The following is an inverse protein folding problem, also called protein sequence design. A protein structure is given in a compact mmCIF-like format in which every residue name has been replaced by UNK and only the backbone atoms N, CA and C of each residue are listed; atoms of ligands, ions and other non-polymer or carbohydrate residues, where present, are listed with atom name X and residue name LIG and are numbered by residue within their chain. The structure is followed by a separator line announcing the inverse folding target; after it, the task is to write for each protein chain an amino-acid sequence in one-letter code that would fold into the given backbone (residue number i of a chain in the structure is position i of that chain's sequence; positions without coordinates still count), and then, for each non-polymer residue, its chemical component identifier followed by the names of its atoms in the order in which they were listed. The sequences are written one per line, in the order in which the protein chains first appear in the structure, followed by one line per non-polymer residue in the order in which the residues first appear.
data_IF_402441800287
#
_entry.id   IF_402441800287
#
_cell.length_a   1.000
_cell.length_b   1.000
_cell.length_c   1.000
_cell.angle_alpha   90.00
_cell.angle_beta   90.00
_cell.angle_gamma   90.00
#
_symmetry.space_group_name_H-M   'P 1'
#
loop_
_entity.id
_entity.type
_entity.pdbx_description
1 polymer ?
#
# COMPACT_ATOMS: atom_id res chain seq x y z
N UNK A 1 26.40 -1.98 -21.86
CA UNK A 1 25.18 -1.88 -21.09
C UNK A 1 23.99 -2.72 -21.34
N UNK A 2 23.75 -3.76 -22.59
CA UNK A 2 22.98 -5.29 -22.79
C UNK A 2 23.76 -5.77 -22.24
N UNK A 3 25.00 -6.04 -21.88
CA UNK A 3 25.22 -7.22 -21.43
C UNK A 3 25.04 -7.16 -19.92
N UNK A 4 24.94 -6.30 -19.35
CA UNK A 4 24.84 -5.98 -18.06
C UNK A 4 23.29 -6.25 -17.71
N UNK A 5 22.42 -5.94 -18.07
CA UNK A 5 20.87 -6.26 -18.57
C UNK A 5 20.39 -7.72 -18.77
N UNK A 6 20.85 -8.09 -19.83
CA UNK A 6 21.10 -10.10 -19.87
C UNK A 6 21.65 -10.40 -18.62
N UNK A 7 22.45 -10.18 -18.04
CA UNK A 7 23.23 -11.45 -16.70
C UNK A 7 22.17 -10.90 -15.87
N UNK A 8 21.24 -10.06 -15.79
CA UNK A 8 20.47 -9.61 -14.44
C UNK A 8 19.38 -10.59 -14.31
N UNK A 9 18.56 -10.72 -15.92
CA UNK A 9 17.60 -11.19 -16.38
C UNK A 9 18.26 -12.65 -16.53
N UNK A 10 19.19 -13.54 -16.60
CA UNK A 10 19.51 -14.87 -16.66
C UNK A 10 19.50 -15.00 -15.15
N UNK A 11 19.86 -14.13 -14.20
CA UNK A 11 20.41 -14.51 -12.63
C UNK A 11 18.98 -14.82 -12.09
N UNK A 12 18.10 -13.38 -12.71
CA UNK A 12 16.81 -13.69 -12.23
C UNK A 12 15.79 -14.79 -12.41
N UNK A 13 15.98 -15.35 -13.74
CA UNK A 13 15.34 -16.50 -14.41
C UNK A 13 15.81 -17.78 -13.53
N UNK A 14 16.86 -18.25 -13.20
CA UNK A 14 17.56 -19.26 -12.76
C UNK A 14 17.45 -19.39 -11.15
N UNK A 15 16.79 -17.95 -10.49
CA UNK A 15 16.40 -17.97 -9.13
C UNK A 15 14.73 -18.59 -9.16
N UNK A 16 13.71 -18.60 -10.23
CA UNK A 16 12.75 -19.17 -10.44
C UNK A 16 13.38 -21.05 -10.47
N UNK A 17 13.97 -21.14 -11.08
CA UNK A 17 14.32 -22.58 -11.37
C UNK A 17 14.57 -23.05 -9.79
N UNK A 18 15.55 -22.45 -8.89
CA UNK A 18 16.09 -23.58 -7.83
C UNK A 18 14.85 -23.58 -7.04
N UNK A 19 13.48 -23.02 -7.09
CA UNK A 19 12.44 -23.56 -6.05
C UNK A 19 11.24 -24.52 -6.93
N UNK A 20 11.66 -24.96 -7.96
CA UNK A 20 11.09 -26.27 -8.66
C UNK A 20 11.48 -27.72 -7.93
N UNK A 21 12.52 -27.68 -7.43
CA UNK A 21 12.58 -28.64 -6.78
C UNK A 21 11.31 -29.82 -5.74
N UNK A 22 10.81 -30.79 -5.97
CA UNK A 22 9.72 -31.13 -5.44
C UNK A 22 10.33 -31.52 -4.02
N UNK A 23 10.10 -30.28 -3.27
CA UNK A 23 9.75 -31.34 -1.85
C UNK A 23 8.64 -32.00 -2.09
N UNK A 24 8.42 -32.75 -0.91
CA UNK A 24 7.51 -33.79 -1.13
C UNK A 24 6.08 -33.10 -0.41
N UNK A 25 5.33 -32.88 -1.15
CA UNK A 25 4.18 -32.22 -1.22
C UNK A 25 3.05 -32.40 -0.09
N UNK A 26 4.06 -32.78 1.24
CA UNK A 26 2.57 -33.12 2.56
C UNK A 26 1.90 -31.81 3.21
N UNK A 27 2.84 -30.66 2.63
CA UNK A 27 1.80 -29.43 3.30
C UNK A 27 1.19 -28.93 2.08
N UNK A 28 -0.50 -28.60 3.01
CA UNK A 28 -1.13 -27.89 1.89
C UNK A 28 -0.71 -26.27 1.69
N UNK A 29 -0.76 -25.60 0.56
CA UNK A 29 -0.40 -24.25 -0.10
C UNK A 29 -0.87 -23.43 -0.55
N UNK A 30 -1.36 -21.72 -0.03
CA UNK A 30 -2.04 -21.54 -0.92
C UNK A 30 -1.33 -20.05 -1.80
N UNK A 31 -0.95 -20.12 -2.40
CA UNK A 31 0.36 -19.05 -2.94
C UNK A 31 -0.86 -18.32 -3.78
N UNK A 32 -1.12 -17.18 -3.54
CA UNK A 32 -2.17 -16.45 -4.05
C UNK A 32 -1.99 -15.05 -4.94
N UNK A 33 -2.59 -14.80 -6.02
CA UNK A 33 -2.87 -13.54 -6.41
C UNK A 33 -3.81 -12.39 -5.77
N UNK A 34 -3.11 -11.18 -5.42
CA UNK A 34 -4.35 -10.32 -4.43
C UNK A 34 -5.07 -9.37 -5.34
N UNK A 35 -6.05 -8.50 -5.79
CA UNK A 35 -6.15 -7.61 -5.52
C UNK A 35 -6.87 -6.99 -4.93
N UNK A 36 -6.68 -5.72 -4.45
CA UNK A 36 -7.51 -4.98 -3.63
C UNK A 36 -7.75 -3.15 -3.74
N UNK A 37 -8.80 -2.71 -2.87
CA UNK A 37 -9.39 -1.66 -3.36
C UNK A 37 -9.73 -0.76 -2.27
N UNK A 38 -9.22 0.38 -1.42
CA UNK A 38 -9.33 0.59 0.01
C UNK A 38 -9.62 2.10 -0.17
N UNK A 39 -10.47 2.55 0.85
CA UNK A 39 -10.91 3.83 1.02
C UNK A 39 -9.66 4.38 2.12
N UNK A 40 -9.20 5.52 1.54
CA UNK A 40 -7.95 6.08 2.23
C UNK A 40 -8.22 7.05 2.82
N UNK A 41 -7.78 7.61 4.41
CA UNK A 41 -7.99 8.36 4.99
C UNK A 41 -6.56 8.57 5.72
N UNK A 42 -6.20 10.25 6.12
CA UNK A 42 -4.93 10.67 6.74
C UNK A 42 -5.60 10.93 8.01
N UNK A 43 -5.17 10.30 8.92
CA UNK A 43 -5.32 10.38 10.43
C UNK A 43 -4.21 11.14 11.16
N UNK A 44 -5.12 12.40 11.55
CA UNK A 44 -4.44 13.41 12.83
C UNK A 44 -5.18 13.38 13.73
N UNK A 45 -4.37 14.55 15.08
CA UNK A 45 -4.90 14.74 16.14
C UNK A 45 -5.01 16.81 15.61
N UNK A 46 -5.10 17.03 14.73
CA UNK A 46 -5.37 18.15 13.88
C UNK A 46 -6.75 18.14 13.42
N UNK A 47 -7.29 18.94 14.34
CA UNK A 47 -8.91 19.36 13.81
C UNK A 47 -9.38 20.15 12.69
N UNK A 48 -8.29 20.75 11.85
CA UNK A 48 -8.38 21.54 10.79
C UNK A 48 -8.56 20.61 9.47
N UNK A 49 -7.96 19.16 9.63
CA UNK A 49 -7.61 18.26 8.52
C UNK A 49 -8.96 17.61 8.23
N UNK A 50 -9.52 18.21 6.81
CA UNK A 50 -10.66 17.53 6.15
C UNK A 50 -10.19 17.16 4.62
N UNK A 51 -11.19 15.42 4.55
CA UNK A 51 -11.06 14.97 3.73
C UNK A 51 -12.32 16.09 2.51
N UNK A 52 -11.72 15.85 1.64
CA UNK A 52 -13.05 16.53 0.30
C UNK A 52 -13.60 15.74 -0.17
N UNK A 53 -13.04 15.22 -1.21
CA UNK A 53 -12.99 13.84 -2.12
C UNK A 53 -12.99 12.47 -1.88
N UNK A 54 -13.48 11.93 -2.73
CA UNK A 54 -13.16 10.26 -2.19
C UNK A 54 -11.59 9.50 -2.06
N UNK A 55 -11.06 10.05 -1.65
CA UNK A 55 -9.61 8.70 -1.63
C UNK A 55 -9.64 7.44 -1.91
N UNK A 56 -8.74 7.51 -2.51
CA UNK A 56 -8.85 5.48 -2.82
C UNK A 56 -7.24 4.75 -2.82
N UNK A 57 -7.40 4.06 -2.79
CA UNK A 57 -6.09 3.16 -2.98
C UNK A 57 -6.38 1.93 -4.42
N UNK A 58 -5.92 1.21 -5.39
CA UNK A 58 -5.62 -0.18 -5.81
C UNK A 58 -4.68 -0.48 -5.38
N UNK A 59 -4.63 -1.87 -5.18
CA UNK A 59 -3.22 -2.65 -5.01
C UNK A 59 -3.81 -4.25 -5.88
N UNK A 60 -2.57 -4.61 -6.42
CA UNK A 60 -2.18 -6.04 -6.95
C UNK A 60 -1.17 -6.67 -6.78
N UNK A 61 -0.67 -7.79 -6.53
CA UNK A 61 0.06 -8.08 -6.49
C UNK A 61 0.09 -10.49 -6.02
N UNK A 62 1.38 -10.28 -5.36
CA UNK A 62 1.60 -12.12 -5.49
C UNK A 62 1.88 -11.88 -3.98
N UNK A 63 1.35 -13.19 -2.85
CA UNK A 63 1.97 -13.63 -2.12
C UNK A 63 2.25 -15.03 -2.27
N UNK A 64 3.81 -15.40 -2.05
CA UNK A 64 3.91 -16.39 -1.56
C UNK A 64 3.79 -17.31 0.02
N UNK A 65 2.93 -18.68 0.53
CA UNK A 65 2.75 -19.52 1.44
C UNK A 65 3.43 -20.36 1.33
N UNK A 66 3.87 -20.08 2.85
CA UNK A 66 5.25 -20.74 3.28
C UNK A 66 4.32 -21.70 4.88
N UNK A 67 3.58 -23.00 4.81
CA UNK A 67 2.93 -23.49 5.53
C UNK A 67 3.83 -23.88 6.65
N UNK A 68 3.56 -23.33 8.18
CA UNK A 68 4.10 -23.77 9.36
C UNK A 68 3.66 -24.90 9.75
N UNK A 69 2.67 -25.66 9.78
CA UNK A 69 2.00 -27.33 10.13
C UNK A 69 1.46 -27.43 8.74
N UNK A 70 1.54 -28.97 8.74
CA UNK A 70 1.23 -29.78 8.27
C UNK A 70 -0.30 -29.77 7.43
N UNK A 71 -1.12 -29.01 8.51
CA UNK A 71 -2.81 -28.76 7.88
C UNK A 71 -3.06 -27.52 7.12
N UNK A 72 -1.84 -26.94 6.67
CA UNK A 72 -1.31 -25.50 6.37
C UNK A 72 -2.49 -24.60 6.86
N UNK A 73 -2.91 -24.77 7.96
CA UNK A 73 -4.00 -23.84 8.78
C UNK A 73 -3.61 -22.63 8.85
N UNK A 74 -2.04 -23.11 9.77
CA UNK A 74 -0.89 -21.96 9.84
C UNK A 74 0.02 -21.65 8.93
N UNK A 75 -0.11 -20.63 8.69
CA UNK A 75 1.07 -19.90 7.60
C UNK A 75 1.78 -19.10 7.69
N UNK A 76 3.29 -18.48 7.11
CA UNK A 76 3.41 -17.44 6.82
C UNK A 76 3.53 -17.01 5.11
N UNK A 77 2.98 -15.69 4.57
CA UNK A 77 2.97 -14.84 3.82
C UNK A 77 3.51 -13.93 3.39
N UNK A 78 4.26 -14.24 2.31
CA UNK A 78 5.69 -12.98 2.16
C UNK A 78 5.76 -12.88 0.31
N UNK A 79 5.19 -11.45 -0.60
CA UNK A 79 4.68 -11.21 -1.30
C UNK A 79 5.68 -9.81 -1.68
N UNK A 80 5.21 -9.72 -3.33
CA UNK A 80 5.49 -8.05 -4.07
C UNK A 80 4.52 -7.52 -4.53
N UNK A 81 3.90 -6.60 -4.64
CA UNK A 81 2.92 -6.11 -5.32
C UNK A 81 3.54 -4.59 -5.77
N UNK A 82 1.91 -4.04 -6.29
CA UNK A 82 1.89 -2.70 -6.97
C UNK A 82 0.94 -2.34 -5.97
N UNK A 83 0.80 -0.37 -5.58
CA UNK A 83 0.04 0.22 -5.34
C UNK A 83 -0.21 1.60 -5.81
N UNK A 84 -1.77 1.82 -6.08
CA UNK A 84 -1.80 3.11 -6.84
C UNK A 84 -3.02 4.12 -5.52
N UNK A 85 -2.67 4.99 -5.46
CA UNK A 85 -2.44 5.59 -3.94
C UNK A 85 -2.97 7.01 -4.60
N UNK A 86 -4.35 7.23 -4.23
CA UNK A 86 -5.19 9.17 -4.41
C UNK A 86 -5.40 9.16 -2.83
N UNK A 87 -5.13 10.33 -2.25
CA UNK A 87 -5.33 11.54 -1.67
C UNK A 87 -6.34 12.80 -1.79
N UNK A 88 -7.29 13.00 -1.22
CA UNK A 88 -7.71 14.10 -1.06
C UNK A 88 -8.01 14.91 0.16
N UNK A 89 -7.57 15.87 0.55
CA UNK A 89 -8.06 16.73 1.76
C UNK A 89 -7.92 17.90 1.48
N UNK A 90 -8.21 18.87 2.83
CA UNK A 90 -7.95 20.30 2.65
C UNK A 90 -6.17 21.14 3.23
N UNK A 91 -5.21 19.80 2.50
CA UNK A 91 -4.12 20.32 2.90
C UNK A 91 -3.34 20.82 2.01
N UNK A 92 -3.05 22.01 1.84
CA UNK A 92 -2.28 22.72 0.77
C UNK A 92 -0.56 22.85 0.40
N UNK A 93 -0.24 22.55 -0.57
CA UNK A 93 1.44 22.32 -0.39
C UNK A 93 1.48 23.33 -1.52
N UNK A 94 2.22 24.59 -0.98
CA UNK A 94 3.05 25.64 -1.57
C UNK A 94 4.52 25.50 -1.87
N UNK A 95 4.74 25.59 -3.17
CA UNK A 95 6.38 25.63 -3.03
C UNK A 95 7.29 26.86 -2.80
N UNK A 96 7.63 27.32 -2.01
CA UNK A 96 8.47 28.45 -1.55
C UNK A 96 9.77 28.70 -2.20
N UNK A 97 10.76 28.23 -2.67
CA UNK A 97 11.41 28.09 -3.55
C UNK A 97 12.10 26.90 -3.51
N UNK A 98 13.40 26.59 -3.88
CA UNK A 98 13.78 25.09 -4.66
C UNK A 98 14.01 24.41 -3.45
N UNK A 99 13.56 23.07 -3.04
CA UNK A 99 12.91 22.22 -1.83
C UNK A 99 12.07 22.71 -0.55
N UNK A 100 11.63 23.92 -0.41
CA UNK A 100 11.43 24.22 0.74
C UNK A 100 9.63 24.20 0.60
N UNK A 101 8.90 23.39 1.24
CA UNK A 101 7.31 23.18 0.87
C UNK A 101 6.57 24.01 2.05
N UNK A 102 6.07 24.59 2.20
CA UNK A 102 4.84 25.17 2.88
C UNK A 102 3.52 24.28 3.17
N UNK A 103 2.81 23.74 3.94
CA UNK A 103 2.07 23.93 4.10
C UNK A 103 0.69 24.87 4.77
N UNK A 104 -0.59 24.58 4.32
CA UNK A 104 -1.42 25.68 4.88
C UNK A 104 -2.57 24.91 5.04
N UNK A 105 -3.73 24.53 5.49
CA UNK A 105 -5.28 24.16 5.49
C UNK A 105 -6.28 25.44 4.64
N UNK A 106 -6.73 24.82 3.81
CA UNK A 106 -7.59 25.30 3.34
C UNK A 106 -8.90 25.33 3.96
N UNK A 107 -9.99 26.46 4.15
CA UNK A 107 -10.83 26.46 5.34
C UNK A 107 -12.10 26.13 4.68
N UNK A 108 -11.91 26.89 3.17
CA UNK A 108 -13.61 26.50 2.43
C UNK A 108 -13.55 25.98 0.89
N UNK A 109 -14.25 24.74 0.91
CA UNK A 109 -14.20 23.51 -0.07
C UNK A 109 -14.19 24.20 -1.32
N UNK A 110 -15.36 25.53 -1.48
CA UNK A 110 -15.94 25.84 -2.65
C UNK A 110 -14.21 27.06 -3.37
N UNK A 111 -13.38 27.08 -2.77
CA UNK A 111 -12.14 27.94 -3.22
C UNK A 111 -11.16 26.93 -3.85
N UNK A 112 -11.54 25.49 -4.21
CA UNK A 112 -10.95 24.74 -4.75
C UNK A 112 -11.61 23.69 -5.58
N UNK A 113 -11.22 23.08 -6.89
CA UNK A 113 -11.64 22.16 -7.81
C UNK A 113 -10.72 20.85 -7.39
N UNK A 114 -9.61 20.84 -6.89
CA UNK A 114 -8.48 19.74 -6.62
C UNK A 114 -7.52 20.12 -5.58
N UNK A 115 -7.49 19.42 -4.55
CA UNK A 115 -6.07 18.97 -3.77
C UNK A 115 -6.16 17.61 -3.50
N UNK A 116 -5.07 17.13 -4.72
CA UNK A 116 -4.65 15.78 -4.89
C UNK A 116 -3.46 15.33 -4.35
N UNK A 117 -3.08 14.52 -3.55
CA UNK A 117 -1.89 13.85 -3.33
C UNK A 117 -1.95 11.88 -4.19
N UNK A 118 -1.18 11.96 -5.25
CA UNK A 118 -0.74 10.47 -5.44
C UNK A 118 0.41 10.11 -5.79
N UNK A 119 0.33 8.74 -5.56
CA UNK A 119 1.73 8.16 -5.56
C UNK A 119 1.73 6.42 -5.89
N UNK A 120 3.01 6.06 -6.79
CA UNK A 120 3.05 4.78 -6.70
C UNK A 120 3.76 4.42 -6.41
N UNK A 121 3.76 3.06 -5.55
CA UNK A 121 4.48 2.07 -4.74
C UNK A 121 4.20 0.88 -5.01
N UNK A 122 5.91 0.30 -5.06
CA UNK A 122 5.82 -1.24 -4.88
C UNK A 122 5.87 -1.69 -3.22
N UNK A 123 5.07 -3.03 -3.03
CA UNK A 123 5.05 -3.07 -1.79
C UNK A 123 5.39 -4.47 -1.29
N UNK A 124 6.07 -4.76 -0.47
CA UNK A 124 6.36 -6.02 0.42
C UNK A 124 5.74 -6.57 1.33
N UNK A 125 4.77 -7.11 1.26
CA UNK A 125 3.61 -7.74 2.29
C UNK A 125 4.47 -8.99 3.53
N UNK A 126 4.44 -8.75 4.36
CA UNK A 126 5.04 -10.29 5.61
C UNK A 126 3.58 -10.01 6.60
N UNK A 127 3.15 -11.62 6.32
CA UNK A 127 1.68 -11.81 7.14
C UNK A 127 1.51 -13.37 7.59
N UNK A 128 1.42 -13.35 8.57
CA UNK A 128 1.29 -14.34 9.53
C UNK A 128 -0.45 -14.92 9.47
N UNK A 129 -0.51 -15.73 8.61
CA UNK A 129 -2.24 -16.35 7.73
C UNK A 129 -2.24 -17.04 8.95
N UNK A 130 -3.73 -17.38 9.70
CA UNK A 130 -4.69 -18.65 10.40
C UNK A 130 -6.10 -18.49 8.96
N UNK A 131 -5.81 -19.79 8.68
CA UNK A 131 -7.06 -20.25 7.92
C UNK A 131 -7.61 -21.31 8.28
N UNK A 132 -9.19 -22.23 7.95
CA UNK A 132 -9.78 -22.92 8.25
C UNK A 132 -10.06 -23.75 6.90
N UNK A 133 -8.61 -23.85 6.23
CA UNK A 133 -8.89 -24.52 4.27
C UNK A 133 -8.52 -25.98 4.31
N UNK A 134 -9.27 -26.74 3.67
CA UNK A 134 -8.84 -28.00 3.62
C UNK A 134 -8.87 -27.81 2.05
N UNK A 135 -7.71 -29.50 1.20
CA UNK A 135 -8.29 -29.61 0.01
C UNK A 135 -9.27 -29.77 -0.46
N UNK A 136 -10.40 -29.94 0.20
CA UNK A 136 -12.12 -30.64 -0.29
C UNK A 136 -12.66 -29.41 0.11
N UNK A 137 -12.55 -28.25 0.92
CA UNK A 137 -13.10 -27.11 0.91
C UNK A 137 -12.51 -25.96 1.01
N UNK A 138 -13.28 -25.26 0.00
CA UNK A 138 -12.55 -23.81 -0.42
C UNK A 138 -13.50 -22.58 0.22
N UNK A 139 -15.00 -22.68 0.95
CA UNK A 139 -15.48 -22.03 2.02
C UNK A 139 -15.01 -22.18 3.33
N UNK A 140 -13.61 -21.04 3.54
CA UNK A 140 -13.27 -21.34 4.87
C UNK A 140 -13.39 -19.49 5.05
N UNK A 141 -12.88 -19.83 6.46
CA UNK A 141 -12.18 -18.19 7.15
C UNK A 141 -10.99 -17.81 7.08
N UNK A 142 -10.45 -16.70 6.43
CA UNK A 142 -9.26 -16.00 6.83
C UNK A 142 -9.09 -15.12 7.62
N UNK A 143 -8.06 -15.17 8.83
CA UNK A 143 -7.47 -14.21 9.28
C UNK A 143 -5.80 -13.68 8.76
N UNK A 144 -5.41 -12.74 8.63
CA UNK A 144 -4.28 -12.62 7.84
C UNK A 144 -3.86 -11.13 8.83
N UNK A 145 -3.03 -11.53 9.29
CA UNK A 145 -2.01 -9.85 10.32
C UNK A 145 -0.64 -9.96 9.74
N UNK A 146 -0.06 -9.14 9.61
CA UNK A 146 1.23 -8.49 9.64
C UNK A 146 1.51 -7.14 8.94
N UNK A 147 2.85 -6.99 8.47
CA UNK A 147 3.85 -5.82 8.02
C UNK A 147 3.77 -5.68 6.47
N UNK A 148 3.40 -4.33 6.52
CA UNK A 148 3.46 -3.93 4.84
C UNK A 148 4.64 -2.91 4.79
N UNK A 149 5.88 -3.41 4.28
CA UNK A 149 6.90 -2.02 3.35
C UNK A 149 6.67 -1.85 2.35
N UNK A 150 6.51 -0.55 2.13
CA UNK A 150 6.34 0.07 0.22
C UNK A 150 7.19 1.22 0.32
N UNK A 151 8.15 0.67 -1.11
CA UNK A 151 8.76 2.18 -1.47
C UNK A 151 7.63 2.68 -2.84
N UNK A 152 7.72 4.01 -2.30
CA UNK A 152 7.42 4.82 -2.91
C UNK A 152 8.38 5.43 -4.64
N UNK A 153 7.53 4.85 -5.76
CA UNK A 153 8.64 5.15 -6.78
C UNK A 153 8.08 6.59 -7.71
N UNK A 154 6.61 7.04 -7.35
CA UNK A 154 6.59 8.18 -8.00
C UNK A 154 6.11 9.18 -7.27
N UNK A 155 5.64 9.88 -7.29
CA UNK A 155 4.27 11.07 -6.13
C UNK A 155 4.35 12.09 -6.96
N UNK A 156 3.19 12.61 -6.65
CA UNK A 156 2.67 13.74 -7.71
C UNK A 156 1.68 14.37 -6.65
N UNK A 157 1.89 15.69 -6.23
CA UNK A 157 0.47 16.66 -5.74
C UNK A 157 0.05 17.86 -7.14
N UNK A 158 -1.47 17.73 -7.30
CA UNK A 158 -2.22 18.19 -8.31
C UNK A 158 -3.02 19.48 -7.49
N UNK A 159 -2.81 20.40 -7.12
CA UNK A 159 -4.20 21.94 -7.32
C UNK A 159 -4.74 22.50 -8.10
N UNK A 160 -5.65 22.47 -8.20
CA UNK A 160 -6.28 23.40 -9.13
C UNK A 160 -7.63 24.03 -8.14
N UNK A 161 -7.63 25.59 -8.67
CA UNK A 161 -8.63 26.62 -7.95
C UNK A 161 -9.09 27.52 -9.35
N UNK A 162 -10.03 28.49 -9.33
CA UNK A 162 -10.49 29.56 -10.47
C UNK A 162 -8.74 30.25 -10.14
N UNK A 163 -8.43 30.33 -9.68
CA UNK A 163 -7.10 31.29 -9.77
C UNK A 163 -5.60 30.66 -10.04
N UNK A 164 -5.95 29.87 -9.88
CA UNK A 164 -4.35 28.90 -9.81
C UNK A 164 -4.49 27.55 -9.98
N UNK A 165 -3.55 27.01 -11.20
CA UNK A 165 -3.66 25.06 -11.30
C UNK A 165 -2.09 24.89 -11.44
N UNK A 166 -1.39 24.09 -10.76
CA UNK A 166 -0.45 23.80 -10.63
C UNK A 166 0.23 22.36 -10.04
N UNK A 167 0.99 21.39 -10.51
CA UNK A 167 1.23 20.44 -10.46
C UNK A 167 2.79 20.39 -9.93
N UNK A 168 3.10 19.40 -8.64
CA UNK A 168 4.41 19.24 -7.88
C UNK A 168 4.61 18.07 -8.08
N UNK A 169 5.76 17.80 -8.83
CA UNK A 169 6.12 16.12 -8.74
C UNK A 169 7.53 16.04 -7.79
N UNK A 170 7.09 15.15 -7.57
CA UNK A 170 8.20 14.66 -5.84
C UNK A 170 7.53 15.32 -5.04
N UNK A 171 6.42 15.82 -4.31
CA UNK A 171 5.92 16.36 -3.12
C UNK A 171 6.45 15.34 -1.92
N UNK A 172 7.03 16.19 -0.86
CA UNK A 172 7.69 15.67 0.07
C UNK A 172 6.99 14.63 1.10
N UNK A 173 6.31 14.10 0.35
CA UNK A 173 5.94 12.61 0.96
C UNK A 173 7.04 11.84 1.25
N UNK A 174 6.83 10.75 2.49
CA UNK A 174 7.99 9.76 2.87
C UNK A 174 8.05 8.44 1.87
N UNK A 175 9.06 8.29 1.25
CA UNK A 175 9.32 7.86 0.17
C UNK A 175 9.30 6.08 0.81
N UNK A 176 9.97 5.97 2.22
CA UNK A 176 9.43 4.74 2.57
C UNK A 176 8.24 4.54 3.65
N UNK A 177 7.81 3.95 3.16
CA UNK A 177 5.97 3.42 4.06
C UNK A 177 6.41 2.21 4.99
N UNK A 178 5.81 2.11 6.05
CA UNK A 178 6.00 0.88 6.89
C UNK A 178 4.49 0.66 7.25
N UNK A 179 3.83 0.08 7.69
CA UNK A 179 2.44 -0.27 8.04
C UNK A 179 1.91 -1.70 8.65
N UNK A 180 1.11 -1.33 9.22
CA UNK A 180 0.25 -2.62 9.85
C UNK A 180 -0.81 -3.26 9.10
N UNK A 181 -1.29 -4.63 8.40
CA UNK A 181 -2.13 -4.54 7.92
C UNK A 181 -2.52 -5.82 8.41
N UNK A 182 -4.07 -6.05 8.61
CA UNK A 182 -5.57 -7.04 8.92
C UNK A 182 -6.41 -7.33 7.76
N UNK A 183 -6.53 -8.92 7.51
CA UNK A 183 -7.43 -8.90 7.06
C UNK A 183 -8.21 -10.02 6.95
N UNK A 184 -9.50 -9.77 6.93
CA UNK A 184 -10.43 -10.53 7.66
C UNK A 184 -11.44 -11.10 6.93
N UNK A 185 -11.94 -12.49 6.54
CA UNK A 185 -12.64 -12.92 5.50
C UNK A 185 -13.40 -13.79 5.62
N UNK A 186 -14.26 -14.17 4.40
CA UNK A 186 -15.14 -15.83 4.45
C UNK A 186 -15.01 -15.90 3.01
N UNK A 187 -14.42 -17.08 1.99
CA UNK A 187 -14.44 -17.46 1.07
C UNK A 187 -14.03 -16.12 -0.22
N UNK A 188 -14.55 -15.68 -0.82
CA UNK A 188 -13.97 -14.62 -1.71
C UNK A 188 -13.87 -13.27 -1.01
N UNK A 189 -14.94 -12.80 -0.10
CA UNK A 189 -14.68 -11.68 0.29
C UNK A 189 -14.21 -11.57 1.71
N UNK A 190 -12.95 -10.50 1.41
CA UNK A 190 -12.49 -10.19 2.46
C UNK A 190 -12.64 -8.55 3.01
N UNK A 191 -12.18 -8.43 4.09
CA UNK A 191 -12.01 -6.64 4.43
C UNK A 191 -10.90 -7.06 5.03
N UNK A 192 -10.12 -5.76 4.27
CA UNK A 192 -8.92 -5.07 5.02
C UNK A 192 -8.60 -3.99 5.42
N UNK A 193 -7.52 -3.62 6.31
CA UNK A 193 -7.24 -2.87 7.30
C UNK A 193 -5.98 -2.41 6.58
N UNK A 194 -5.39 -1.28 7.09
CA UNK A 194 -4.33 -0.80 7.01
C UNK A 194 -3.66 0.35 7.54
N UNK A 195 -3.13 0.40 8.62
CA UNK A 195 -2.58 1.57 9.07
C UNK A 195 -0.96 2.19 9.28
N UNK A 196 -0.50 3.17 8.95
CA UNK A 196 0.77 3.33 8.35
C UNK A 196 1.16 3.80 10.27
N UNK A 197 2.76 3.31 10.53
CA UNK A 197 3.48 3.51 11.59
C UNK A 197 4.22 4.54 11.17
N UNK A 198 4.49 4.61 10.10
CA UNK A 198 5.53 5.87 9.58
C UNK A 198 4.75 7.48 8.93
N UNK A 199 5.04 8.49 9.25
CA UNK A 199 4.58 9.62 9.08
C UNK A 199 3.73 9.59 7.43
N UNK A 200 3.12 10.15 7.11
CA UNK A 200 2.82 10.68 5.52
C UNK A 200 3.86 11.45 4.55
N UNK A 201 3.95 12.53 5.56
CA UNK A 201 4.76 13.49 5.43
C UNK A 201 6.48 13.14 5.63
N UNK A 202 7.86 13.61 4.88
CA UNK A 202 8.60 13.45 5.15
C UNK A 202 9.03 14.43 6.42
N UNK A 203 9.40 14.88 7.71
CA UNK A 203 9.36 15.78 8.50
C UNK A 203 10.74 16.83 8.31
N UNK A 204 11.17 16.66 7.52
CA UNK A 204 12.66 17.56 7.63
C UNK A 204 12.23 18.63 6.61
N UNK A 205 11.74 18.24 6.01
CA UNK A 205 11.43 20.16 4.71
C UNK A 205 9.81 20.67 5.11
N UNK A 206 9.06 20.06 6.52
CA UNK A 206 7.64 21.05 7.02
C UNK A 206 8.04 22.00 7.76
N UNK A 207 7.60 23.16 7.68
CA UNK A 207 7.00 24.14 8.75
C UNK A 207 6.01 23.95 9.62
N UNK A 208 5.47 22.30 9.41
CA UNK A 208 4.31 22.29 10.37
C UNK A 208 4.95 20.81 10.67
N UNK A 209 5.23 20.43 12.29
CA UNK A 209 5.36 18.71 12.50
C UNK A 209 3.85 18.32 12.41
N UNK A 210 3.80 17.71 11.32
CA UNK A 210 2.84 17.30 10.75
C UNK A 210 2.45 15.39 10.95
N UNK A 211 2.35 14.70 11.87
CA UNK A 211 2.55 13.70 12.06
C UNK A 211 1.83 12.75 11.60
N UNK A 212 1.07 12.81 10.67
CA UNK A 212 -0.28 12.10 9.42
C UNK A 212 0.36 10.99 9.12
N UNK A 213 -0.52 10.03 9.78
CA UNK A 213 -0.92 8.86 9.79
C UNK A 213 -1.70 7.84 8.32
N UNK A 214 -1.24 7.22 7.49
CA UNK A 214 -2.01 6.98 6.73
C UNK A 214 -3.07 5.67 7.29
N UNK A 215 -4.38 5.63 7.32
CA UNK A 215 -5.50 4.47 7.37
C UNK A 215 -6.34 3.79 6.09
N UNK A 216 -6.19 3.18 6.27
CA UNK A 216 -7.10 2.61 4.68
C UNK A 216 -7.87 1.23 5.48
N UNK A 217 -9.25 1.53 5.04
CA UNK A 217 -10.41 0.00 4.82
C UNK A 217 -11.17 0.21 3.26
N UNK A 218 -11.04 -1.37 3.41
CA UNK A 218 -10.98 -1.40 2.09
C UNK A 218 -11.74 -3.26 1.72
N UNK A 219 -11.78 -3.77 0.63
CA UNK A 219 -12.05 -5.10 0.12
C UNK A 219 -10.51 -5.34 -0.55
N UNK A 220 -9.86 -7.05 -0.39
CA UNK A 220 -9.11 -7.71 -0.65
C UNK A 220 -9.76 -9.11 -1.37
N UNK A 221 -9.35 -9.03 -2.14
CA UNK A 221 -9.36 -10.43 -3.20
C UNK A 221 -8.67 -11.50 -3.72
N UNK A 222 -8.48 -12.51 -2.99
CA UNK A 222 -7.21 -13.53 -3.41
C UNK A 222 -7.58 -14.39 -4.22
N UNK A 223 -6.95 -14.41 -5.07
CA UNK A 223 -6.96 -15.32 -6.21
C UNK A 223 -6.09 -16.56 -6.50
N UNK A 224 -6.42 -17.87 -6.23
CA UNK A 224 -5.27 -19.02 -6.11
C UNK A 224 -5.33 -19.41 -7.31
#
# INVERSE_FOLDING_TARGET
MLFRTTFFVIVFFNFFSLFSQTLDDDFYREDQIYVSFYYNSLNDNIDDLKENNFSSSINFGFIRDIPLNKSGKFALGIGAGLGFNSFNNNLKINNTSSNNFSFNFLENQREYDKNTYSFTEIQFPLEIRLRNSSIDNYKFWRLYAGLRYSKVLTSKYKFKSEGSNYTIDSPPINTDQLGLTLNIGFNTWNIGLYKSIRPFFNQENNNLNLDLEQFKVGLIFYIL
#
